data_IF_598366430237
#
_entry.id   IF_598366430237
#
_cell.length_a   1.000
_cell.length_b   1.000
_cell.length_c   1.000
_cell.angle_alpha   90.00
_cell.angle_beta   90.00
_cell.angle_gamma   90.00
#
_symmetry.space_group_name_H-M   'P 1'
#
loop_
_entity.id
_entity.type
_entity.pdbx_description
1 polymer ?
#
# COMPACT_ATOMS: atom_id res chain seq x y z
N UNK A 1 0.63 -3.02 -10.48
CA UNK A 1 0.44 -1.63 -10.77
C UNK A 1 1.46 -0.73 -11.27
N UNK A 2 1.54 -0.16 -11.92
CA UNK A 2 2.34 0.83 -12.51
C UNK A 2 2.35 2.29 -11.71
N UNK A 3 2.96 2.97 -11.64
CA UNK A 3 2.81 4.28 -11.12
C UNK A 3 2.57 5.35 -12.41
N UNK A 4 0.96 5.55 -12.12
CA UNK A 4 1.18 6.23 -13.24
C UNK A 4 0.52 8.00 -12.73
N UNK A 5 1.67 8.84 -13.40
CA UNK A 5 1.49 10.21 -13.34
C UNK A 5 0.29 10.86 -14.39
N UNK A 6 -0.87 10.98 -13.79
CA UNK A 6 -1.54 11.44 -14.54
C UNK A 6 -2.01 13.05 -14.31
N UNK A 7 -1.76 13.19 -15.74
CA UNK A 7 -2.21 15.26 -16.23
C UNK A 7 -4.24 14.95 -15.98
N UNK A 8 -4.23 15.72 -15.28
CA UNK A 8 -5.85 16.46 -14.96
C UNK A 8 -6.49 17.22 -15.96
N UNK A 9 -5.36 17.95 -15.65
CA UNK A 9 -5.78 19.48 -16.50
C UNK A 9 -4.01 20.12 -16.90
N UNK A 10 -4.23 21.49 -17.60
CA UNK A 10 -2.62 21.64 -17.55
C UNK A 10 -2.11 22.47 -16.18
N UNK A 11 -1.18 21.60 -16.05
CA UNK A 11 -0.54 21.91 -14.56
C UNK A 11 -1.06 21.72 -13.47
N UNK A 12 -1.62 20.52 -13.78
CA UNK A 12 -2.62 19.61 -12.57
C UNK A 12 -2.09 18.25 -12.63
N UNK A 13 -1.31 17.58 -11.85
CA UNK A 13 -0.88 16.13 -12.01
C UNK A 13 -1.25 15.04 -10.50
N UNK A 14 -1.50 14.20 -10.96
CA UNK A 14 -2.19 13.40 -9.73
C UNK A 14 -1.43 12.17 -9.57
N UNK A 15 -0.97 12.00 -8.49
CA UNK A 15 -0.16 10.53 -8.51
C UNK A 15 -0.87 9.61 -7.64
N UNK A 16 -1.43 8.56 -7.81
CA UNK A 16 -1.82 7.71 -6.97
C UNK A 16 -0.84 6.74 -6.09
N UNK A 17 -1.44 6.40 -4.72
CA UNK A 17 -0.62 5.74 -3.92
C UNK A 17 -1.23 4.86 -2.36
N UNK A 18 -1.11 3.71 -2.69
CA UNK A 18 -1.65 2.53 -1.99
C UNK A 18 -1.45 3.02 -0.19
N UNK A 19 -2.53 3.34 0.11
CA UNK A 19 -2.59 3.54 2.21
C UNK A 19 -2.81 2.19 2.90
N UNK A 20 -2.33 2.44 4.22
CA UNK A 20 -2.58 1.31 5.20
C UNK A 20 -3.75 1.16 4.94
N UNK A 21 -4.84 1.86 4.84
CA UNK A 21 -6.63 1.77 4.97
C UNK A 21 -6.83 0.93 3.88
N UNK A 22 -6.18 1.36 2.66
CA UNK A 22 -6.46 0.48 1.24
C UNK A 22 -6.47 -0.69 1.39
N UNK A 23 -4.91 -0.80 2.22
CA UNK A 23 -4.38 -2.48 1.84
C UNK A 23 -5.34 -2.65 3.16
N UNK A 24 -5.61 -2.27 4.44
CA UNK A 24 -6.63 -3.07 5.45
C UNK A 24 -7.99 -3.61 4.95
N UNK A 25 -8.59 -2.64 3.87
CA UNK A 25 -9.66 -2.96 3.52
C UNK A 25 -9.89 -4.08 2.05
N UNK A 26 -8.47 -4.34 1.40
CA UNK A 26 -8.54 -5.77 0.45
C UNK A 26 -8.60 -6.68 1.40
N UNK A 27 -7.89 -6.72 2.92
CA UNK A 27 -7.69 -8.11 3.46
C UNK A 27 -9.26 -8.90 3.61
N UNK A 28 -10.20 -8.54 4.11
CA UNK A 28 -11.67 -8.76 4.14
C UNK A 28 -12.12 -9.65 2.53
N UNK A 29 -11.60 -8.94 1.62
CA UNK A 29 -12.29 -9.55 0.64
C UNK A 29 -10.94 -10.53 0.02
N UNK A 30 -10.05 -11.34 0.32
CA UNK A 30 -9.32 -12.34 0.11
C UNK A 30 -9.89 -13.37 1.13
N UNK A 31 -10.03 -12.92 2.64
CA UNK A 31 -10.96 -13.64 3.71
C UNK A 31 -12.27 -14.60 2.99
N UNK A 32 -12.80 -13.45 2.46
CA UNK A 32 -14.32 -13.54 1.55
C UNK A 32 -14.11 -14.34 0.53
N UNK A 33 -13.04 -14.11 -0.06
CA UNK A 33 -12.57 -15.58 -1.46
C UNK A 33 -12.32 -16.23 -0.43
N UNK A 34 -11.53 -17.13 0.14
CA UNK A 34 -11.06 -18.39 0.88
C UNK A 34 -12.39 -18.89 1.78
N UNK A 35 -13.54 -18.16 2.26
CA UNK A 35 -15.03 -18.84 2.67
C UNK A 35 -15.54 -19.19 1.28
N UNK A 36 -15.77 -18.17 0.48
CA UNK A 36 -16.13 -18.33 -0.74
C UNK A 36 -16.00 -20.33 -1.27
N UNK A 37 -14.29 -20.26 -1.45
CA UNK A 37 -13.69 -21.61 -1.90
C UNK A 37 -14.68 -22.87 -1.14
N UNK A 38 -14.02 -22.72 0.12
CA UNK A 38 -14.44 -23.47 1.69
C UNK A 38 -16.41 -23.84 0.96
N UNK A 39 -16.98 -22.78 0.79
CA UNK A 39 -18.04 -23.72 0.66
C UNK A 39 -18.32 -23.97 -0.54
N UNK A 40 -17.62 -23.77 -2.03
CA UNK A 40 -17.91 -24.65 -3.12
C UNK A 40 -17.70 -25.85 -2.68
N UNK A 41 -16.16 -26.08 -2.07
CA UNK A 41 -15.64 -27.11 -1.73
C UNK A 41 -16.56 -28.36 -0.85
N UNK A 42 -17.68 -27.78 0.23
CA UNK A 42 -18.42 -28.21 1.12
C UNK A 42 -19.80 -28.88 0.35
N UNK A 43 -19.89 -27.81 -0.93
CA UNK A 43 -21.08 -28.23 -1.82
C UNK A 43 -20.86 -29.35 -2.79
N UNK A 44 -19.17 -29.51 -2.83
CA UNK A 44 -18.92 -30.78 -3.88
C UNK A 44 -19.04 -31.85 -2.56
N UNK A 45 -18.49 -31.67 -1.83
CA UNK A 45 -18.51 -33.11 -1.09
C UNK A 45 -19.21 -33.79 0.27
N UNK A 46 -20.14 -32.78 0.46
CA UNK A 46 -21.22 -32.94 1.61
C UNK A 46 -22.22 -32.38 1.57
N UNK A 47 -22.46 -32.17 0.47
CA UNK A 47 -23.95 -31.60 -0.09
C UNK A 47 -24.77 -30.53 0.80
N UNK A 48 -23.50 -29.53 1.52
CA UNK A 48 -23.73 -28.74 2.19
C UNK A 48 -23.11 -27.63 1.51
N UNK A 49 -22.67 -26.52 1.94
CA UNK A 49 -22.32 -24.81 1.87
C UNK A 49 -22.73 -24.45 0.72
N UNK A 50 -24.26 -24.37 -0.08
CA UNK A 50 -24.83 -22.92 -0.27
C UNK A 50 -24.76 -22.16 0.28
N UNK A 51 -25.24 -21.95 1.54
CA UNK A 51 -25.76 -20.87 2.60
C UNK A 51 -24.17 -20.04 2.63
N UNK A 52 -23.21 -21.20 2.35
CA UNK A 52 -21.62 -20.53 2.95
C UNK A 52 -21.08 -19.62 1.53
N UNK A 53 -21.46 -20.37 0.41
CA UNK A 53 -21.06 -19.99 -0.70
C UNK A 53 -21.93 -18.81 -1.57
N UNK A 54 -22.86 -18.17 -1.11
CA UNK A 54 -23.85 -16.98 -0.80
C UNK A 54 -23.34 -15.97 0.48
N UNK A 55 -23.13 -16.64 1.37
CA UNK A 55 -22.18 -15.78 2.03
C UNK A 55 -20.90 -15.32 2.13
N UNK A 56 -19.81 -16.32 1.15
CA UNK A 56 -18.78 -15.90 0.43
C UNK A 56 -18.88 -14.52 -0.39
N UNK A 57 -19.62 -14.92 -1.54
CA UNK A 57 -19.91 -14.16 -2.39
C UNK A 57 -20.76 -12.56 -2.09
N UNK A 58 -21.51 -12.67 -1.09
CA UNK A 58 -21.75 -11.46 -0.90
C UNK A 58 -21.14 -10.34 0.03
N UNK A 59 -20.05 -11.05 0.82
CA UNK A 59 -18.75 -10.39 1.43
C UNK A 59 -18.00 -9.97 0.93
N UNK A 60 -17.42 -10.58 -0.52
CA UNK A 60 -16.76 -10.03 -2.05
C UNK A 60 -16.98 -9.54 -2.25
N UNK A 61 -18.46 -9.11 -2.99
CA UNK A 61 -18.95 -8.14 -3.33
C UNK A 61 -19.35 -6.46 -2.47
N UNK A 62 -19.36 -7.34 -1.40
CA UNK A 62 -20.14 -5.99 -0.37
C UNK A 62 -18.25 -5.30 0.29
N UNK A 63 -17.23 -6.02 0.73
CA UNK A 63 -15.36 -5.64 0.74
C UNK A 63 -15.37 -4.76 -0.47
N UNK A 64 -15.56 -5.27 -2.01
CA UNK A 64 -14.90 -4.96 -3.21
C UNK A 64 -15.33 -3.32 -3.42
N UNK A 65 -17.24 -3.44 -2.81
CA UNK A 65 -17.65 -2.03 -3.08
C UNK A 65 -17.10 -1.51 -2.37
N UNK A 66 -16.65 -1.68 -1.00
CA UNK A 66 -16.36 -0.98 0.14
C UNK A 66 -14.89 -0.02 -0.22
N UNK A 67 -14.13 -0.89 -1.11
CA UNK A 67 -12.71 -0.87 -0.88
C UNK A 67 -12.39 0.14 -2.93
N UNK A 68 -13.76 0.86 -3.02
CA UNK A 68 -13.89 1.72 -4.27
C UNK A 68 -14.29 3.35 -3.43
N UNK A 69 -14.52 2.81 -2.01
CA UNK A 69 -14.46 4.72 -1.62
C UNK A 69 -13.59 4.92 -0.48
N UNK A 70 -12.30 3.95 -0.85
CA UNK A 70 -11.40 4.73 0.15
C UNK A 70 -10.35 5.03 -1.12
N UNK A 71 -10.14 6.19 -1.13
CA UNK A 71 -8.97 6.40 -2.23
C UNK A 71 -8.06 7.58 -1.86
N UNK A 72 -6.47 7.30 -2.12
CA UNK A 72 -5.58 8.17 -1.84
C UNK A 72 -5.00 8.77 -2.81
N UNK A 73 -4.38 9.86 -3.53
CA UNK A 73 -3.31 10.45 -3.81
C UNK A 73 -2.58 11.70 -3.94
N UNK A 74 -1.76 12.50 -4.52
CA UNK A 74 -0.86 13.32 -4.42
C UNK A 74 -1.46 14.44 -5.21
N UNK A 75 -2.04 15.12 -5.67
CA UNK A 75 -1.95 16.68 -6.40
C UNK A 75 -0.78 17.23 -6.33
N UNK A 76 -0.35 17.66 -7.70
CA UNK A 76 1.32 18.38 -7.86
C UNK A 76 0.13 19.50 -8.69
N UNK A 77 0.19 20.86 -8.02
CA UNK A 77 -0.37 22.05 -8.79
C UNK A 77 0.88 22.75 -9.10
N UNK A 78 1.42 22.93 -10.44
CA UNK A 78 2.48 23.61 -11.10
C UNK A 78 2.35 24.98 -10.67
N UNK A 79 1.10 25.76 -10.76
CA UNK A 79 0.71 26.52 -11.50
C UNK A 79 0.46 27.42 -9.98
N UNK A 80 0.76 26.66 -8.99
CA UNK A 80 0.43 26.95 -7.29
C UNK A 80 1.44 26.60 -6.64
N UNK A 81 2.03 25.98 -7.30
CA UNK A 81 3.50 25.35 -6.91
C UNK A 81 3.52 24.34 -5.68
N UNK A 82 2.12 23.71 -5.04
CA UNK A 82 2.04 23.07 -4.34
C UNK A 82 1.51 21.43 -4.29
N UNK A 83 2.18 20.85 -3.03
CA UNK A 83 1.34 19.22 -3.24
C UNK A 83 -0.33 19.53 -2.74
N UNK A 84 -0.53 18.65 -3.04
CA UNK A 84 -2.08 18.20 -1.85
C UNK A 84 -2.05 16.87 -1.63
N UNK A 85 -2.74 16.80 -0.62
CA UNK A 85 -3.09 15.62 -0.27
C UNK A 85 -4.67 15.05 0.16
N UNK A 86 -5.35 14.10 -1.12
CA UNK A 86 -6.36 13.83 -1.26
C UNK A 86 -6.42 12.93 -0.57
N UNK A 87 -7.35 12.59 -0.01
CA UNK A 87 -8.36 11.26 0.71
C UNK A 87 -9.79 11.19 0.53
N UNK A 88 -9.97 9.94 0.68
CA UNK A 88 -11.26 9.74 0.54
C UNK A 88 -11.69 8.31 1.23
N UNK A 89 -12.48 8.37 2.05
CA UNK A 89 -12.72 7.55 3.02
C UNK A 89 -14.48 7.89 3.47
N UNK A 90 -15.16 6.62 2.38
CA UNK A 90 -16.59 6.22 2.39
C UNK A 90 -16.97 8.02 1.70
N UNK A 91 -18.26 8.77 2.35
CA UNK A 91 -18.53 10.05 2.26
C UNK A 91 -17.40 11.05 3.07
N UNK A 92 -16.83 10.57 3.02
CA UNK A 92 -15.78 11.57 3.65
C UNK A 92 -14.55 12.71 2.58
N UNK A 93 -14.33 13.00 2.32
CA UNK A 93 -13.55 13.60 1.29
C UNK A 93 -12.96 14.77 1.57
N UNK A 94 -11.75 14.89 1.70
CA UNK A 94 -10.56 15.95 2.28
C UNK A 94 -9.54 15.93 1.38
N UNK A 95 -9.16 17.12 0.93
CA UNK A 95 -8.48 17.68 -0.04
C UNK A 95 -7.34 18.77 1.28
N UNK A 96 -5.95 18.25 1.80
CA UNK A 96 -5.28 18.96 2.35
C UNK A 96 -4.06 19.55 1.59
N UNK A 97 -3.86 21.00 1.71
CA UNK A 97 -2.29 21.45 1.51
C UNK A 97 -1.44 20.31 2.53
N UNK A 98 -0.48 20.35 1.56
CA UNK A 98 0.79 19.44 2.18
C UNK A 98 1.80 19.53 2.28
N UNK A 99 2.08 20.26 1.29
CA UNK A 99 3.87 20.77 1.13
C UNK A 99 3.64 22.04 -0.35
N UNK A 100 4.69 22.47 -0.09
CA UNK A 100 5.25 23.68 -1.07
C UNK A 100 6.14 22.92 -2.20
N UNK A 101 6.51 23.26 -3.26
CA UNK A 101 7.29 22.84 -4.26
C UNK A 101 8.88 22.88 -3.80
N UNK A 102 8.85 24.07 -3.29
CA UNK A 102 10.16 24.58 -1.93
C UNK A 102 10.61 23.96 -1.03
N UNK A 103 9.61 23.13 -0.94
CA UNK A 103 10.41 22.46 0.62
C UNK A 103 10.89 21.19 0.08
N UNK A 104 10.64 20.64 -1.38
CA UNK A 104 11.27 19.65 -2.06
C UNK A 104 12.22 19.42 -2.16
N UNK A 105 13.56 18.99 -1.61
CA UNK A 105 15.15 19.23 -2.40
C UNK A 105 15.16 18.63 -3.81
N UNK A 106 15.07 17.33 -3.69
CA UNK A 106 15.21 16.44 -4.82
C UNK A 106 14.42 15.46 -5.14
N UNK A 107 13.53 14.42 -5.97
CA UNK A 107 13.60 13.16 -6.40
C UNK A 107 14.74 12.15 -6.47
N UNK A 108 14.03 10.98 -5.39
CA UNK A 108 15.02 9.58 -5.34
C UNK A 108 14.14 8.61 -5.56
N UNK A 109 14.61 7.71 -6.50
CA UNK A 109 13.64 6.23 -6.37
C UNK A 109 14.94 5.29 -5.58
N UNK A 110 13.91 4.86 -4.49
CA UNK A 110 14.24 4.32 -3.37
C UNK A 110 14.19 2.76 -3.55
N UNK A 111 14.92 1.88 -3.23
CA UNK A 111 15.03 0.72 -2.65
C UNK A 111 14.35 -0.15 -1.52
N UNK A 112 13.27 -1.14 -1.67
CA UNK A 112 12.69 -2.22 -0.64
C UNK A 112 13.57 -3.26 -0.94
N UNK A 113 14.42 -3.57 -0.22
CA UNK A 113 14.71 -5.20 0.17
C UNK A 113 13.18 -5.89 0.73
N UNK A 114 13.04 -7.34 -0.06
CA UNK A 114 12.17 -8.21 0.43
C UNK A 114 12.72 -10.11 0.20
N UNK A 115 12.57 -10.56 1.38
CA UNK A 115 12.67 -11.71 0.90
C UNK A 115 11.38 -12.39 1.15
N UNK A 116 11.58 -13.13 0.16
CA UNK A 116 10.77 -14.40 -0.34
C UNK A 116 10.71 -15.70 0.07
N UNK A 117 10.09 -16.88 0.08
CA UNK A 117 10.57 -18.08 0.43
C UNK A 117 11.88 -18.64 -0.55
N UNK A 118 11.99 -18.42 -1.62
CA UNK A 118 13.04 -19.25 -2.70
C UNK A 118 13.64 -18.15 -2.96
N UNK A 119 13.67 -16.87 -2.72
CA UNK A 119 14.45 -15.56 -3.00
C UNK A 119 14.43 -14.64 -2.79
N UNK A 120 15.43 -13.26 -3.14
CA UNK A 120 15.31 -12.22 -2.29
C UNK A 120 15.12 -11.59 -3.60
N UNK A 121 14.47 -10.10 -3.50
CA UNK A 121 13.73 -9.12 -4.44
C UNK A 121 13.47 -7.96 -3.88
N UNK A 122 14.01 -7.24 -4.96
CA UNK A 122 13.99 -5.59 -4.76
C UNK A 122 12.33 -5.04 -4.92
N UNK A 123 11.78 -4.12 -4.39
CA UNK A 123 10.58 -2.98 -4.97
C UNK A 123 11.21 -2.04 -4.44
N UNK A 124 10.75 -1.39 -5.45
CA UNK A 124 11.30 0.32 -5.59
C UNK A 124 9.75 1.35 -5.94
N UNK A 125 9.92 2.39 -5.11
CA UNK A 125 9.23 3.26 -5.11
C UNK A 125 9.83 5.22 -5.34
N UNK A 126 9.29 6.32 -5.36
CA UNK A 126 9.65 7.21 -5.80
C UNK A 126 9.71 7.99 -4.53
N UNK A 127 10.66 8.87 -3.72
CA UNK A 127 10.88 9.79 -2.78
C UNK A 127 11.11 10.78 -2.66
N UNK A 128 9.96 11.93 -2.15
CA UNK A 128 10.49 13.06 -2.03
C UNK A 128 11.34 13.60 -1.40
N UNK A 129 12.48 13.73 -1.50
CA UNK A 129 13.30 14.18 -0.20
C UNK A 129 12.92 15.15 0.06
N UNK A 130 12.48 15.99 1.43
CA UNK A 130 12.55 17.71 1.80
C UNK A 130 13.44 18.26 2.43
N UNK A 131 13.63 19.64 2.51
CA UNK A 131 14.92 20.36 2.93
C UNK A 131 14.97 20.05 4.37
N UNK A 132 13.52 20.21 5.32
CA UNK A 132 14.05 19.69 6.30
C UNK A 132 14.15 18.24 6.94
N UNK A 133 14.44 17.51 5.87
CA UNK A 133 15.34 16.62 6.20
C UNK A 133 14.47 15.32 6.00
N UNK A 134 13.17 15.38 6.03
CA UNK A 134 11.99 14.68 6.31
C UNK A 134 11.93 13.75 4.42
N UNK A 135 11.62 13.03 4.42
CA UNK A 135 11.29 11.90 3.47
C UNK A 135 9.27 11.23 3.03
N UNK A 136 8.47 11.91 1.85
CA UNK A 136 7.80 11.59 1.47
C UNK A 136 7.76 10.78 0.11
N UNK A 137 7.27 9.33 0.45
CA UNK A 137 7.10 8.54 -0.68
C UNK A 137 6.10 8.87 -1.55
N UNK A 138 6.12 8.70 -2.68
CA UNK A 138 5.20 8.69 -4.22
C UNK A 138 5.04 7.69 -4.44
N UNK A 139 3.86 6.81 -4.59
CA UNK A 139 3.26 5.49 -5.38
C UNK A 139 3.18 4.52 -4.40
N UNK A 140 3.15 3.44 -5.06
CA UNK A 140 3.16 2.12 -4.58
C UNK A 140 4.30 1.41 -4.74
N UNK A 141 5.04 0.54 -4.52
CA UNK A 141 5.98 -0.10 -4.60
C UNK A 141 6.21 -0.53 -5.68
N UNK A 142 7.18 -0.52 -6.79
CA UNK A 142 7.07 -1.87 -8.12
C UNK A 142 8.41 -2.35 -8.35
N UNK A 143 8.26 -3.16 -9.45
CA UNK A 143 9.50 -4.05 -9.01
C UNK A 143 10.40 -3.29 -10.26
N UNK A 144 9.82 -3.21 -11.51
CA UNK A 144 10.65 -2.19 -12.60
C UNK A 144 11.29 -1.12 -12.02
N UNK A 145 12.39 -1.28 -11.79
CA UNK A 145 13.02 0.10 -10.91
C UNK A 145 13.30 1.26 -12.59
N UNK A 146 13.48 0.65 -13.67
CA UNK A 146 13.68 1.18 -14.92
C UNK A 146 12.29 2.68 -15.09
N UNK A 147 11.33 1.41 -15.18
CA UNK A 147 10.07 2.68 -15.63
C UNK A 147 9.95 3.59 -14.77
N UNK A 148 10.44 3.00 -13.25
CA UNK A 148 10.13 3.80 -12.33
C UNK A 148 11.27 4.86 -12.47
N UNK A 149 12.30 5.27 -13.02
CA UNK A 149 13.15 5.71 -13.29
C UNK A 149 12.79 6.84 -14.10
N UNK A 150 12.16 6.51 -15.50
CA UNK A 150 11.50 7.36 -16.18
C UNK A 150 10.45 8.66 -16.21
N UNK A 151 9.48 7.49 -14.81
CA UNK A 151 8.48 8.36 -14.50
C UNK A 151 9.18 9.06 -13.20
N UNK A 152 10.00 9.08 -12.53
CA UNK A 152 10.75 10.20 -12.00
C UNK A 152 11.09 11.27 -12.57
N UNK A 153 11.89 10.58 -13.34
CA UNK A 153 12.82 12.17 -14.38
C UNK A 153 11.47 12.94 -15.11
N UNK A 154 10.34 12.13 -15.69
CA UNK A 154 9.76 13.18 -16.06
C UNK A 154 8.66 13.86 -15.00
N UNK A 155 8.49 13.30 -13.96
CA UNK A 155 8.15 14.33 -12.80
C UNK A 155 9.29 14.94 -12.05
N UNK A 156 10.58 15.02 -12.15
CA UNK A 156 11.06 15.58 -11.99
C UNK A 156 11.00 17.20 -12.66
N UNK A 157 11.04 16.78 -14.39
CA UNK A 157 11.11 17.80 -15.31
C UNK A 157 9.42 19.03 -15.26
N UNK A 158 8.93 18.09 -14.73
CA UNK A 158 7.14 18.71 -14.72
C UNK A 158 7.34 19.37 -12.96
N UNK A 159 8.03 19.50 -12.24
CA UNK A 159 7.94 20.15 -11.48
C UNK A 159 9.48 20.76 -10.73
N UNK A 160 9.91 20.64 -12.07
CA UNK A 160 11.83 21.59 -11.75
C UNK A 160 12.19 21.00 -10.67
N UNK A 161 12.39 19.81 -10.56
CA UNK A 161 12.88 19.28 -9.35
C UNK A 161 13.74 18.49 -9.55
N UNK A 162 15.16 18.19 -9.55
CA UNK A 162 16.31 16.89 -9.48
C UNK A 162 16.30 16.03 -9.04
N UNK A 163 16.17 14.83 -9.98
CA UNK A 163 15.88 13.93 -10.00
C UNK A 163 17.58 12.92 -9.30
N UNK A 164 17.83 12.63 -8.11
CA UNK A 164 19.46 11.91 -7.92
C UNK A 164 19.33 10.74 -8.15
N UNK A 165 20.11 10.42 -8.82
CA UNK A 165 20.44 8.83 -9.24
C UNK A 165 21.21 7.96 -7.48
N UNK A 166 21.08 6.88 -7.41
CA UNK A 166 21.68 6.22 -6.16
C UNK A 166 21.35 4.51 -6.79
N UNK A 167 22.75 3.95 -6.53
CA UNK A 167 22.85 2.85 -7.23
C UNK A 167 22.01 1.86 -7.16
N UNK A 168 21.62 0.84 -7.79
CA UNK A 168 20.49 -0.23 -7.68
C UNK A 168 20.58 -0.95 -6.46
N UNK A 169 19.32 -1.90 -5.57
CA UNK A 169 19.76 -2.52 -4.34
C UNK A 169 20.12 -2.00 -3.08
N UNK A 170 19.77 -0.53 -3.64
CA UNK A 170 19.84 0.15 -1.77
C UNK A 170 18.69 1.02 -1.24
N UNK A 171 18.66 0.87 0.13
CA UNK A 171 17.38 1.62 0.81
C UNK A 171 18.20 2.49 1.51
N UNK A 172 17.26 4.12 1.22
CA UNK A 172 17.48 5.46 1.60
C UNK A 172 17.41 5.24 3.25
N UNK A 173 18.25 5.49 3.98
CA UNK A 173 18.19 5.96 5.83
C UNK A 173 18.18 7.36 5.84
N UNK A 174 18.36 7.82 4.99
CA UNK A 174 18.39 9.42 5.10
C UNK A 174 19.88 10.54 4.52
N UNK A 175 19.72 11.43 5.15
CA UNK A 175 20.99 12.57 4.66
C UNK A 175 21.88 12.93 5.54
N UNK A 176 23.45 12.63 5.52
CA UNK A 176 24.03 13.13 6.79
C UNK A 176 24.32 14.82 6.47
N UNK A 177 25.20 15.38 7.71
CA UNK A 177 25.00 16.51 7.76
C UNK A 177 26.17 17.13 6.14
N UNK A 178 26.53 16.44 5.47
CA UNK A 178 27.16 17.00 4.83
C UNK A 178 26.14 16.74 2.95
N UNK A 179 24.96 16.67 3.45
CA UNK A 179 24.23 16.43 2.37
C UNK A 179 24.25 15.05 1.44
N UNK A 180 25.15 13.90 1.85
CA UNK A 180 25.03 12.88 1.58
C UNK A 180 23.88 11.93 1.77
N UNK A 181 23.52 11.18 0.46
CA UNK A 181 22.64 9.94 1.06
C UNK A 181 23.19 8.83 1.72
N UNK A 182 22.40 8.56 3.18
CA UNK A 182 22.76 7.63 3.79
C UNK A 182 21.87 6.29 3.51
N UNK A 183 22.56 5.17 3.45
CA UNK A 183 21.83 3.70 2.96
C UNK A 183 22.19 2.86 4.28
N UNK A 184 20.34 2.15 4.49
CA UNK A 184 20.45 1.33 5.25
C UNK A 184 21.90 -0.17 4.72
N UNK A 185 21.95 -0.58 5.81
CA UNK A 185 23.41 -1.74 5.67
C UNK A 185 22.01 -3.09 5.61
N UNK A 186 22.61 -4.23 4.80
CA UNK A 186 22.05 -5.33 4.49
C UNK A 186 21.28 -5.69 6.01
N UNK A 187 22.04 -5.67 7.19
CA UNK A 187 21.42 -6.44 8.36
C UNK A 187 20.21 -5.39 9.04
N UNK A 188 20.52 -4.20 8.55
CA UNK A 188 18.92 -3.20 9.10
C UNK A 188 18.18 -3.26 8.18
N UNK A 189 18.30 -3.77 6.83
CA UNK A 189 17.24 -3.99 5.89
C UNK A 189 16.41 -5.05 6.43
N UNK A 190 17.29 -6.09 7.04
CA UNK A 190 16.61 -7.30 7.10
C UNK A 190 16.23 -7.12 8.52
N UNK A 191 16.03 -6.50 9.52
CA UNK A 191 15.43 -5.97 10.53
C UNK A 191 14.25 -5.30 10.49
N UNK A 192 14.60 -4.18 9.21
CA UNK A 192 13.41 -3.09 8.66
C UNK A 192 12.37 -4.62 8.85
N UNK A 193 12.20 -5.39 7.17
CA UNK A 193 11.71 -6.01 7.30
C UNK A 193 10.67 -6.78 7.86
N UNK A 194 11.98 -7.98 8.49
CA UNK A 194 11.13 -8.64 10.05
C UNK A 194 9.88 -7.70 10.71
N UNK A 195 10.30 -6.43 10.95
CA UNK A 195 8.97 -5.46 11.39
C UNK A 195 8.01 -5.22 10.41
N UNK A 196 8.39 -4.84 9.32
CA UNK A 196 7.25 -4.69 8.12
C UNK A 196 6.35 -6.00 8.10
N UNK A 197 6.70 -7.55 8.12
CA UNK A 197 6.27 -8.64 7.86
C UNK A 197 5.43 -8.98 9.19
N UNK A 198 5.67 -8.64 10.34
CA UNK A 198 4.86 -8.55 11.87
C UNK A 198 3.77 -7.69 11.53
N UNK A 199 3.81 -6.42 11.21
CA UNK A 199 2.95 -5.67 11.52
C UNK A 199 1.36 -5.80 10.23
N UNK A 200 2.38 -6.36 8.96
CA UNK A 200 1.16 -6.55 7.27
C UNK A 200 0.78 -7.82 7.13
N UNK A 201 1.05 -8.68 8.27
CA UNK A 201 1.04 -10.20 7.87
C UNK A 201 0.43 -10.47 9.38
N UNK A 202 1.43 -10.61 10.39
CA UNK A 202 1.11 -11.43 11.98
C UNK A 202 -0.02 -10.46 12.52
N UNK A 203 0.31 -9.18 12.46
CA UNK A 203 -1.04 -8.81 13.21
C UNK A 203 -2.65 -8.39 12.50
N UNK A 204 -2.47 -8.14 11.42
CA UNK A 204 -4.30 -9.09 10.76
C UNK A 204 -4.54 -10.29 11.19
N UNK A 205 -3.86 -11.69 11.28
CA UNK A 205 -3.75 -12.69 11.39
C UNK A 205 -4.17 -12.97 13.13
N UNK A 206 -3.56 -12.04 14.32
CA UNK A 206 -3.73 -11.79 15.38
C UNK A 206 -5.14 -11.14 15.45
N UNK A 207 -5.45 -10.71 14.68
CA UNK A 207 -6.78 -9.45 14.87
C UNK A 207 -8.05 -10.33 14.60
N UNK A 208 -7.63 -11.18 13.34
CA UNK A 208 -8.70 -12.81 12.83
C UNK A 208 -9.12 -13.60 13.86
N UNK A 209 -7.75 -14.20 14.61
CA UNK A 209 -7.61 -15.20 15.29
C UNK A 209 -9.37 -14.69 16.63
N UNK A 210 -8.77 -13.67 17.01
CA UNK A 210 -8.97 -12.72 17.91
C UNK A 210 -10.49 -12.37 17.53
N UNK A 211 -11.14 -12.10 16.75
CA UNK A 211 -12.53 -12.21 15.96
C UNK A 211 -13.13 -13.43 15.94
N UNK A 212 -12.71 -14.57 15.76
CA UNK A 212 -12.95 -15.98 15.20
C UNK A 212 -13.41 -15.97 17.07
N UNK A 213 -12.54 -16.12 17.73
CA UNK A 213 -12.48 -16.50 19.43
C UNK A 213 -14.08 -16.00 19.94
N UNK A 214 -14.32 -14.34 19.72
CA UNK A 214 -15.02 -13.66 20.12
C UNK A 214 -16.29 -14.16 19.22
N UNK A 215 -16.46 -14.43 18.43
CA UNK A 215 -17.77 -15.56 18.06
C UNK A 215 -17.79 -16.28 18.52
N UNK A 216 -17.25 -17.05 18.38
CA UNK A 216 -16.97 -18.94 19.38
C UNK A 216 -18.01 -18.29 20.41
N UNK A 217 -17.33 -17.34 21.58
CA UNK A 217 -17.54 -17.27 23.17
C UNK A 217 -19.09 -16.28 22.94
N UNK A 218 -19.40 -15.97 22.19
CA UNK A 218 -20.59 -14.74 22.41
C UNK A 218 -21.73 -15.38 21.58
N UNK A 219 -21.59 -16.19 20.48
CA UNK A 219 -22.71 -16.99 19.30
C UNK A 219 -21.77 -18.33 19.59
N UNK A 220 -22.25 -19.18 20.19
CA UNK A 220 -21.77 -20.93 20.42
C UNK A 220 -22.61 -21.13 19.54
N UNK A 221 -24.02 -21.22 19.07
CA UNK A 221 -24.47 -22.04 18.18
C UNK A 221 -24.20 -21.71 16.78
N UNK A 222 -23.59 -20.78 16.56
CA UNK A 222 -23.04 -20.41 15.24
C UNK A 222 -21.59 -20.99 15.16
N UNK A 223 -21.14 -21.38 16.26
CA UNK A 223 -19.69 -21.96 15.91
C UNK A 223 -20.24 -23.57 16.08
N UNK A 224 -20.85 -24.06 16.58
CA UNK A 224 -21.38 -25.39 17.02
C UNK A 224 -22.07 -25.83 15.41
N UNK A 225 -22.69 -24.86 14.76
CA UNK A 225 -23.14 -25.31 12.96
C UNK A 225 -21.80 -25.28 11.97
N UNK A 226 -21.03 -24.59 12.23
CA UNK A 226 -19.90 -24.50 11.67
C UNK A 226 -18.75 -25.14 11.63
N UNK A 227 -18.36 -25.89 12.72
CA UNK A 227 -17.37 -26.95 13.28
C UNK A 227 -18.06 -28.19 13.55
N UNK A 228 -18.82 -28.72 13.50
CA UNK A 228 -19.71 -29.59 14.37
C UNK A 228 -20.35 -30.77 13.08
N UNK A 229 -20.99 -30.20 11.69
CA UNK A 229 -21.72 -30.94 11.14
C UNK A 229 -21.04 -31.20 10.03
#
# INVERSE_FOLDING_TARGET
MLLEVKELSSGLYQIDYQSILETLVQIPVVFSLILFIYGVSAAIFSNGGASVIFLGLFLIFFFFYISTYVDYFYYFDTKQAKVYHYKKIFFYEKTNEFMNFSDIKFLVVDGQFNTARYHDYWLYRILCFRVDGKFVYLGNWVDDRKALIRIAENLGKVLDLPLRAIPPERSIKGEDETGNLVFFTDYQLRQKERKDSFVYIILPLIILALTILIIAIYFPELSERAFFK
#
